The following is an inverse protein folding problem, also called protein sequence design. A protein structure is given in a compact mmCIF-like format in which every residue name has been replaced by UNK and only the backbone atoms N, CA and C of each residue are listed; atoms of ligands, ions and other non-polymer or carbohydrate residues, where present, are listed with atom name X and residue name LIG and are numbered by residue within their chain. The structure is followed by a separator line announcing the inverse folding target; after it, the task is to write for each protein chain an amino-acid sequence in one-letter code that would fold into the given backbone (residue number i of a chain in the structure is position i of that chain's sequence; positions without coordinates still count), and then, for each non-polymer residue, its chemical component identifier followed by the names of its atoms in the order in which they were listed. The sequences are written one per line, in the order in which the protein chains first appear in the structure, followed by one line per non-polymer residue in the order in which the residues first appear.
data_IF_305627477937
#
_entry.id   IF_305627477937
#
_cell.length_a   1.000
_cell.length_b   1.000
_cell.length_c   1.000
_cell.angle_alpha   90.00
_cell.angle_beta   90.00
_cell.angle_gamma   90.00
#
_symmetry.space_group_name_H-M   'P 1'
#
loop_
_entity.id
_entity.type
_entity.pdbx_description
1 polymer ?
#
# COMPACT_ATOMS: atom_id res chain seq x y z
N UNK A 1 26.16 -29.51 23.37
CA UNK A 1 25.62 -27.97 23.27
C UNK A 1 25.73 -27.52 22.16
N UNK A 2 24.95 -28.15 21.14
CA UNK A 2 24.83 -27.43 19.79
C UNK A 2 23.27 -27.77 19.26
N UNK A 3 22.61 -28.69 19.45
CA UNK A 3 21.42 -28.88 19.28
C UNK A 3 20.33 -27.89 19.29
N UNK A 4 20.17 -27.30 20.62
CA UNK A 4 19.62 -25.92 21.20
C UNK A 4 19.77 -24.74 20.05
N UNK A 5 20.89 -24.86 19.72
CA UNK A 5 21.29 -23.29 18.58
C UNK A 5 20.40 -23.70 17.40
N UNK A 6 20.61 -25.12 16.61
CA UNK A 6 19.90 -25.00 15.20
C UNK A 6 18.40 -25.08 15.48
N UNK A 7 17.87 -25.18 16.63
CA UNK A 7 16.70 -25.68 16.63
C UNK A 7 15.81 -24.38 16.90
N UNK A 8 16.83 -23.36 18.01
CA UNK A 8 16.20 -21.72 17.82
C UNK A 8 16.24 -20.96 16.40
N UNK A 9 17.95 -21.27 15.95
CA UNK A 9 17.68 -20.70 14.69
C UNK A 9 16.10 -21.27 13.07
N UNK A 10 16.18 -22.26 13.17
CA UNK A 10 14.98 -22.81 12.73
C UNK A 10 13.66 -22.11 12.89
N UNK A 11 13.43 -22.34 14.14
CA UNK A 11 11.99 -21.55 14.67
C UNK A 11 12.36 -20.30 14.43
N UNK A 12 13.50 -19.87 14.50
CA UNK A 12 13.69 -17.52 13.81
C UNK A 12 13.41 -18.09 12.56
N UNK A 13 14.01 -18.46 11.57
CA UNK A 13 13.61 -18.30 10.03
C UNK A 13 12.46 -19.00 9.47
N UNK A 14 11.62 -19.65 10.53
CA UNK A 14 10.26 -20.12 10.15
C UNK A 14 9.58 -18.92 10.38
N UNK A 15 9.69 -18.10 12.01
CA UNK A 15 9.06 -17.04 11.93
C UNK A 15 8.73 -15.68 11.07
N UNK A 16 10.38 -15.53 10.77
CA UNK A 16 10.53 -14.27 9.95
C UNK A 16 10.02 -14.88 8.18
N UNK A 17 9.88 -16.35 7.83
CA UNK A 17 9.49 -16.67 6.59
C UNK A 17 7.83 -16.39 6.93
N UNK A 18 6.87 -16.90 7.92
CA UNK A 18 5.66 -16.59 8.26
C UNK A 18 5.43 -14.90 8.58
N UNK A 19 6.45 -13.93 8.70
CA UNK A 19 5.92 -12.16 8.85
C UNK A 19 5.95 -12.08 7.13
N UNK A 20 7.01 -12.27 6.52
CA UNK A 20 7.16 -12.30 4.73
C UNK A 20 6.01 -12.73 4.09
N UNK A 21 5.50 -13.33 4.68
CA UNK A 21 4.51 -14.00 3.38
C UNK A 21 2.59 -13.09 4.17
N UNK A 22 2.99 -12.60 5.26
CA UNK A 22 1.89 -11.97 5.27
C UNK A 22 1.97 -10.39 4.97
N UNK A 23 3.10 -10.10 5.03
CA UNK A 23 3.75 -8.70 4.08
C UNK A 23 3.48 -8.56 2.39
N UNK A 24 3.55 -10.01 2.18
CA UNK A 24 3.20 -9.38 0.76
C UNK A 24 1.83 -9.55 0.38
N UNK A 25 0.76 -10.27 1.29
CA UNK A 25 -0.25 -10.07 0.86
C UNK A 25 -0.95 -8.38 1.03
N UNK A 26 -0.04 -7.56 1.40
CA UNK A 26 -0.32 -6.11 2.15
C UNK A 26 -0.43 -4.65 0.78
N UNK A 27 0.27 -5.41 -0.09
CA UNK A 27 1.27 -4.50 -0.83
C UNK A 27 0.44 -4.08 -2.37
N UNK A 28 -0.62 -4.84 -2.36
CA UNK A 28 -1.05 -4.43 -3.81
C UNK A 28 -2.15 -3.97 -3.36
N UNK A 29 -1.75 -2.64 -3.56
CA UNK A 29 -3.01 -1.27 -3.84
C UNK A 29 -3.36 -1.69 -5.13
N UNK A 30 -4.78 -2.08 -5.16
CA UNK A 30 -5.18 -2.41 -6.32
C UNK A 30 -5.09 -0.86 -6.93
N UNK A 31 -5.52 -0.85 -8.17
CA UNK A 31 -5.73 0.40 -8.45
C UNK A 31 -6.97 0.99 -8.74
N UNK A 32 -7.66 1.03 -7.92
CA UNK A 32 -9.01 1.75 -7.73
C UNK A 32 -8.89 3.03 -6.97
N UNK A 33 -10.09 3.33 -7.31
CA UNK A 33 -10.55 4.60 -6.29
C UNK A 33 -10.90 4.41 -5.19
N UNK A 34 -11.50 4.96 -4.38
CA UNK A 34 -11.93 4.93 -2.75
C UNK A 34 -13.26 5.65 -2.90
N UNK A 35 -13.04 6.55 -3.32
CA UNK A 35 -14.03 8.20 -3.10
C UNK A 35 -15.08 7.60 -4.92
N UNK A 36 -16.15 8.44 -4.85
CA UNK A 36 -17.03 7.97 -5.51
C UNK A 36 -16.45 9.07 -7.37
N UNK A 37 -17.00 8.48 -7.91
CA UNK A 37 -16.62 8.77 -9.56
C UNK A 37 -16.40 10.48 -9.74
N UNK A 38 -18.12 11.04 -9.36
CA UNK A 38 -17.98 12.36 -9.46
C UNK A 38 -16.89 13.22 -8.18
N UNK A 39 -16.77 12.85 -7.36
CA UNK A 39 -15.78 13.46 -6.23
C UNK A 39 -14.49 13.50 -7.18
N UNK A 40 -13.88 12.37 -7.35
CA UNK A 40 -12.20 12.38 -8.27
C UNK A 40 -12.47 12.82 -9.80
N UNK A 41 -13.62 13.10 -10.59
CA UNK A 41 -13.90 13.79 -11.72
C UNK A 41 -13.80 15.18 -11.21
N UNK A 42 -14.47 15.72 -10.38
CA UNK A 42 -14.43 17.18 -10.21
C UNK A 42 -12.68 17.86 -9.46
N UNK A 43 -12.23 16.64 -8.94
CA UNK A 43 -11.38 16.86 -8.31
C UNK A 43 -10.07 17.30 -9.48
N UNK A 44 -9.88 16.23 -9.96
CA UNK A 44 -9.05 15.93 -11.54
C UNK A 44 -9.33 17.23 -12.34
N UNK A 45 -10.66 17.70 -12.59
CA UNK A 45 -10.61 19.21 -13.82
C UNK A 45 -10.37 20.06 -12.54
N UNK A 46 -9.80 20.32 -11.18
CA UNK A 46 -9.68 21.46 -10.74
C UNK A 46 -8.08 21.77 -10.45
N UNK A 47 -7.22 20.34 -11.11
CA UNK A 47 -6.04 20.18 -11.28
C UNK A 47 -5.46 19.69 -9.76
N UNK A 48 -6.41 19.36 -9.00
CA UNK A 48 -5.77 18.71 -7.35
C UNK A 48 -4.83 17.36 -8.09
N UNK A 49 -5.05 16.89 -8.67
CA UNK A 49 -4.38 15.56 -9.01
C UNK A 49 -2.57 16.16 -9.22
N UNK A 50 -2.54 17.40 -9.68
CA UNK A 50 -1.23 17.53 -10.14
C UNK A 50 -0.14 18.71 -9.32
N UNK A 51 -1.39 18.86 -8.09
CA UNK A 51 -1.16 20.12 -6.95
C UNK A 51 0.46 19.89 -5.87
N UNK A 52 1.02 20.62 -5.66
CA UNK A 52 1.50 20.45 -4.32
C UNK A 52 1.22 20.33 -2.85
N UNK A 53 -0.15 21.32 -2.76
CA UNK A 53 -0.99 21.12 -1.54
C UNK A 53 -1.57 19.90 -1.17
N UNK A 54 -1.93 20.20 -0.27
CA UNK A 54 -2.70 19.00 0.49
C UNK A 54 -3.57 17.72 -0.17
N UNK A 55 -4.34 18.46 -1.23
CA UNK A 55 -4.88 18.07 -1.74
C UNK A 55 -4.59 16.87 -2.87
N UNK A 56 -3.25 17.06 -3.12
CA UNK A 56 -2.74 15.84 -3.82
C UNK A 56 -2.57 14.67 -3.56
N UNK A 57 -2.41 14.82 -1.72
CA UNK A 57 -2.29 13.68 -1.20
C UNK A 57 -3.63 13.11 -0.76
N UNK A 58 -4.71 13.63 -0.37
CA UNK A 58 -5.60 13.71 -0.42
C UNK A 58 -6.37 12.17 -1.68
N UNK A 59 -6.01 12.73 -2.82
CA UNK A 59 -6.32 12.73 -4.31
C UNK A 59 -5.39 11.19 -4.42
N UNK A 60 -3.92 10.62 -3.83
CA UNK A 60 -3.28 9.89 -3.84
C UNK A 60 -3.94 8.34 -3.07
N UNK A 61 -4.49 9.03 -2.14
CA UNK A 61 -5.48 7.39 -1.27
C UNK A 61 -6.84 7.66 -1.62
N UNK A 62 -7.31 8.64 -2.22
CA UNK A 62 -9.21 8.55 -2.71
C UNK A 62 -9.12 8.43 -4.09
N UNK A 63 -8.63 8.96 -5.17
CA UNK A 63 -8.72 8.89 -6.65
C UNK A 63 -7.41 8.52 -7.04
N UNK A 64 -6.85 7.23 -6.38
CA UNK A 64 -5.55 7.00 -7.17
C UNK A 64 -5.48 6.22 -8.61
N UNK A 65 -6.55 6.08 -8.77
CA UNK A 65 -6.60 5.18 -10.24
C UNK A 65 -7.41 6.52 -11.46
N UNK A 66 -8.32 7.24 -10.91
CA UNK A 66 -8.63 8.70 -11.85
C UNK A 66 -7.75 9.61 -11.82
N UNK A 67 -6.40 9.77 -10.87
CA UNK A 67 -5.39 10.93 -10.77
C UNK A 67 -4.30 10.05 -11.56
N UNK A 68 -3.99 8.81 -11.67
CA UNK A 68 -3.36 8.18 -12.50
C UNK A 68 -2.41 7.72 -11.57
N UNK A 69 -2.15 7.92 -10.35
CA UNK A 69 -1.52 7.56 -9.51
C UNK A 69 -0.78 5.56 -8.95
N UNK A 70 -1.57 5.01 -9.91
CA UNK A 70 -1.30 3.88 -10.38
C UNK A 70 -0.23 3.91 -12.07
#
# INVERSE_FOLDING_TARGET
MVIISTTMFFRFFIALLLISAVAAEGYLKKCKDSATPDYCNRHKALGDCDSSHRMHRIMKDRCYKTCGFC
#
